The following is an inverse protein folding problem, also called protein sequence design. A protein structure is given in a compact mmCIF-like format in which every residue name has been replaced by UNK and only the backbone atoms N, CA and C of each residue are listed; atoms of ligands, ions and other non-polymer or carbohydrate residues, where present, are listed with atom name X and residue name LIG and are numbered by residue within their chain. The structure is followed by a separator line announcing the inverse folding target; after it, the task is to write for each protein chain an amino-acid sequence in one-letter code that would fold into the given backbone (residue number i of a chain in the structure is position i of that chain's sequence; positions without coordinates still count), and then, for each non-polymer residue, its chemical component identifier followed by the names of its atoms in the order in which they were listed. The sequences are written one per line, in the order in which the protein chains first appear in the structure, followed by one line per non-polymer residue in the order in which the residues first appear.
data_IF_684005126692
#
_entry.id   IF_684005126692
#
_cell.length_a   1.000
_cell.length_b   1.000
_cell.length_c   1.000
_cell.angle_alpha   90.00
_cell.angle_beta   90.00
_cell.angle_gamma   90.00
#
_symmetry.space_group_name_H-M   'P 1'
#
loop_
_entity.id
_entity.type
_entity.pdbx_description
1 polymer ?
#
# COMPACT_ATOMS: atom_id res chain seq x y z
N UNK A 1 19.31 18.23 11.23
CA UNK A 1 17.59 19.30 11.25
C UNK A 1 17.10 18.49 10.67
N UNK A 2 15.28 18.68 10.28
CA UNK A 2 14.75 18.32 10.10
C UNK A 2 14.57 19.12 8.76
N UNK A 3 14.17 18.71 7.55
CA UNK A 3 13.70 19.29 6.35
C UNK A 3 12.10 19.19 6.34
N UNK A 4 11.70 19.83 5.92
CA UNK A 4 10.34 19.80 5.40
C UNK A 4 9.88 20.07 4.08
N UNK A 5 8.92 19.87 3.40
CA UNK A 5 8.94 19.40 1.85
C UNK A 5 7.43 21.40 1.95
N UNK A 6 8.24 21.72 0.87
CA UNK A 6 6.94 23.06 0.53
C UNK A 6 5.69 22.22 0.11
N UNK A 7 4.83 23.25 0.27
CA UNK A 7 3.59 22.62 -0.17
C UNK A 7 3.57 21.92 -1.69
N UNK A 8 4.41 22.33 -2.42
CA UNK A 8 4.55 22.42 -4.18
C UNK A 8 5.01 21.23 -4.48
N UNK A 9 6.28 20.87 -3.62
CA UNK A 9 6.70 19.62 -3.26
C UNK A 9 6.39 18.25 -3.08
N UNK A 10 5.20 19.05 -1.46
CA UNK A 10 4.55 17.47 -1.40
C UNK A 10 3.29 17.78 -2.12
N UNK A 11 2.89 18.35 -2.63
CA UNK A 11 1.98 17.95 -3.34
C UNK A 11 2.05 16.90 -4.92
N UNK A 12 3.38 17.48 -5.60
CA UNK A 12 4.21 16.58 -6.38
C UNK A 12 4.42 15.01 -6.10
N UNK A 13 5.25 15.43 -4.74
CA UNK A 13 5.32 13.69 -3.98
C UNK A 13 3.99 12.54 -4.19
N UNK A 14 2.96 13.06 -3.30
CA UNK A 14 1.80 12.65 -3.15
C UNK A 14 1.05 12.61 -4.39
N UNK A 15 1.17 13.11 -5.31
CA UNK A 15 0.76 13.06 -7.08
C UNK A 15 1.82 11.51 -7.52
N UNK A 16 3.37 11.46 -7.40
CA UNK A 16 3.73 10.58 -7.68
C UNK A 16 3.67 9.63 -7.24
N UNK A 17 3.35 9.32 -5.77
CA UNK A 17 3.53 8.00 -5.32
C UNK A 17 1.93 7.43 -5.48
N UNK A 18 0.85 8.22 -6.13
CA UNK A 18 -0.39 7.63 -6.08
C UNK A 18 -0.11 7.54 -7.49
N UNK A 19 0.19 8.12 -8.71
CA UNK A 19 0.51 7.27 -9.66
C UNK A 19 1.03 5.96 -9.47
N UNK A 20 2.46 5.81 -8.86
CA UNK A 20 3.08 4.74 -8.60
C UNK A 20 2.39 3.36 -8.28
N UNK A 21 1.38 3.54 -7.58
CA UNK A 21 0.01 2.89 -6.55
C UNK A 21 -0.86 2.75 -8.35
N UNK A 22 -1.26 3.28 -9.07
CA UNK A 22 -1.97 2.53 -10.04
C UNK A 22 -1.01 2.19 -10.86
N UNK A 23 -0.37 2.64 -11.26
CA UNK A 23 0.97 1.53 -12.01
C UNK A 23 1.21 0.49 -11.58
N UNK A 24 1.48 0.47 -10.31
CA UNK A 24 1.86 -1.13 -9.49
C UNK A 24 0.50 -1.95 -9.47
N UNK A 25 -0.86 -1.47 -9.67
CA UNK A 25 -1.64 -2.25 -9.54
C UNK A 25 -1.95 -3.19 -11.10
N UNK A 26 -1.48 -2.45 -12.02
CA UNK A 26 -1.85 -2.68 -13.65
C UNK A 26 -0.56 -4.06 -13.26
N UNK A 27 0.94 -3.79 -13.04
CA UNK A 27 1.74 -4.58 -12.96
C UNK A 27 1.35 -5.81 -12.79
N UNK A 28 0.41 -5.81 -10.97
CA UNK A 28 -0.02 -6.82 -10.55
C UNK A 28 -1.46 -7.79 -11.29
N UNK A 29 -2.13 -7.34 -12.06
CA UNK A 29 -2.98 -7.68 -13.00
C UNK A 29 -2.14 -8.25 -14.25
N UNK A 30 -1.32 -8.36 -14.64
CA UNK A 30 -0.29 -8.43 -15.71
C UNK A 30 0.16 -9.76 -15.12
N UNK A 31 0.69 -10.02 -14.05
CA UNK A 31 1.69 -10.90 -13.34
C UNK A 31 0.48 -11.87 -13.25
N UNK A 32 -0.75 -11.63 -12.26
CA UNK A 32 -1.78 -12.44 -11.88
C UNK A 32 -2.44 -13.65 -13.27
N UNK A 33 -2.71 -12.46 -14.48
CA UNK A 33 -2.98 -13.30 -15.41
C UNK A 33 -1.99 -14.10 -16.30
N UNK A 34 -0.97 -13.86 -15.81
CA UNK A 34 0.06 -14.90 -16.28
C UNK A 34 0.63 -15.99 -15.44
N UNK A 35 0.07 -16.04 -14.26
CA UNK A 35 -0.29 -17.08 -13.34
C UNK A 35 1.08 -17.07 -12.87
N UNK A 36 1.65 -15.58 -12.28
CA UNK A 36 2.97 -15.44 -11.44
C UNK A 36 2.10 -14.60 -10.15
N UNK A 37 1.36 -15.67 -9.51
CA UNK A 37 1.13 -15.06 -8.08
C UNK A 37 1.38 -14.35 -7.22
N UNK A 38 2.61 -15.41 -6.88
CA UNK A 38 3.60 -14.77 -5.18
C UNK A 38 3.54 -13.36 -6.26
N UNK A 39 4.92 -13.05 -7.42
CA UNK A 39 4.72 -11.83 -7.41
C UNK A 39 3.62 -10.48 -7.74
N UNK A 40 2.33 -11.11 -8.20
CA UNK A 40 1.10 -10.81 -8.20
C UNK A 40 0.84 -9.93 -7.00
N UNK A 41 0.88 -10.84 -5.88
CA UNK A 41 0.84 -10.79 -4.72
C UNK A 41 1.63 -9.68 -4.14
N UNK A 42 2.82 -9.63 -4.30
CA UNK A 42 4.25 -8.51 -4.41
C UNK A 42 4.04 -7.30 -4.68
N UNK A 43 3.37 -7.24 -6.01
CA UNK A 43 3.08 -5.70 -6.04
C UNK A 43 1.45 -5.22 -5.85
N UNK A 44 0.52 -5.93 -5.33
CA UNK A 44 -0.66 -5.09 -4.56
C UNK A 44 0.15 -5.11 -3.28
N UNK A 45 1.16 -5.49 -2.21
CA UNK A 45 2.00 -5.12 -0.99
C UNK A 45 2.34 -3.67 -1.43
N UNK A 46 2.70 -3.36 -2.58
CA UNK A 46 3.67 -2.35 -3.05
C UNK A 46 2.66 -1.32 -3.59
N UNK A 47 1.53 -1.84 -4.16
CA UNK A 47 0.78 -0.47 -4.81
C UNK A 47 -0.12 0.39 -3.46
N UNK A 48 -0.40 -0.61 -2.70
CA UNK A 48 -0.74 0.08 -1.36
C UNK A 48 -0.05 0.67 -0.61
N UNK A 49 1.28 0.52 -0.62
CA UNK A 49 2.25 1.26 0.28
C UNK A 49 2.94 2.38 -0.65
N UNK A 50 2.98 2.27 -1.41
CA UNK A 50 2.21 3.82 -2.35
C UNK A 50 1.83 4.68 -1.82
N UNK A 51 0.08 4.30 -2.15
CA UNK A 51 -1.10 5.06 -1.50
C UNK A 51 -0.51 5.23 -0.33
N UNK A 52 -0.12 4.62 0.52
CA UNK A 52 -0.20 4.85 2.49
C UNK A 52 0.58 6.27 2.12
N UNK A 53 1.50 5.93 1.62
CA UNK A 53 3.10 7.11 1.89
C UNK A 53 2.49 8.00 1.16
N UNK A 54 1.67 8.18 -0.01
CA UNK A 54 1.05 9.58 -0.18
C UNK A 54 0.33 10.09 0.90
N UNK A 55 -0.14 9.32 1.35
CA UNK A 55 -1.64 9.73 2.60
C UNK A 55 -0.67 10.27 3.63
N UNK A 56 0.54 9.81 4.09
CA UNK A 56 1.56 9.75 5.21
C UNK A 56 2.12 11.49 4.58
N UNK A 57 2.49 11.58 3.36
CA UNK A 57 3.16 12.52 2.90
C UNK A 57 1.70 13.49 2.79
N UNK A 58 1.04 13.66 2.74
CA UNK A 58 0.32 14.86 2.89
C UNK A 58 -0.06 15.44 3.96
N UNK A 59 -0.41 14.27 5.19
CA UNK A 59 -0.03 14.82 6.27
C UNK A 59 0.71 15.44 7.11
N UNK A 60 2.49 15.25 6.31
CA UNK A 60 3.20 15.87 7.29
C UNK A 60 3.88 14.87 7.61
N UNK A 61 3.52 13.62 7.77
CA UNK A 61 4.07 12.22 8.26
C UNK A 61 5.33 11.74 7.91
N UNK A 62 6.43 11.34 8.52
CA UNK A 62 7.13 10.88 7.68
C UNK A 62 7.69 9.03 8.40
N UNK A 63 8.09 8.50 7.38
CA UNK A 63 8.70 6.93 8.26
C UNK A 63 9.25 6.73 6.87
N UNK A 64 10.84 5.81 7.71
CA UNK A 64 12.01 5.21 6.95
C UNK A 64 11.70 4.02 7.26
N UNK A 65 10.76 3.16 7.38
CA UNK A 65 11.12 1.63 7.34
C UNK A 65 9.40 1.62 7.19
N UNK A 66 9.07 0.19 6.27
CA UNK A 66 7.44 -0.78 6.13
C UNK A 66 7.34 -0.99 7.05
N UNK A 67 7.73 -1.05 8.42
CA UNK A 67 7.29 -1.56 9.66
C UNK A 67 6.63 0.40 10.10
N UNK A 68 7.48 1.23 10.14
CA UNK A 68 7.25 2.33 10.29
C UNK A 68 5.77 2.38 9.61
N UNK A 69 6.05 2.60 8.31
CA UNK A 69 4.83 3.00 7.36
C UNK A 69 2.90 2.60 8.00
N UNK A 70 3.86 1.17 7.84
CA UNK A 70 2.37 0.76 8.54
C UNK A 70 1.96 0.97 10.19
N UNK A 71 2.82 1.14 11.00
CA UNK A 71 2.74 1.35 12.41
C UNK A 71 1.70 3.47 12.23
N UNK A 72 2.25 3.97 11.42
CA UNK A 72 1.72 5.40 11.20
C UNK A 72 0.69 5.65 10.48
N UNK A 73 0.72 4.41 9.62
CA UNK A 73 -1.13 4.48 9.08
C UNK A 73 -1.99 3.99 10.38
N UNK A 74 -1.77 2.77 10.62
CA UNK A 74 -2.73 2.70 11.98
C UNK A 74 -2.64 3.78 12.97
N UNK A 75 -1.80 4.38 13.50
CA UNK A 75 -1.99 5.32 14.47
C UNK A 75 -2.35 6.32 14.66
N UNK A 76 -2.11 6.91 13.00
CA UNK A 76 -2.95 8.20 12.92
C UNK A 76 -4.18 8.16 11.96
N UNK A 77 -4.56 7.17 11.30
CA UNK A 77 -5.93 6.70 10.67
C UNK A 77 -6.54 5.82 10.90
N UNK A 78 -6.37 4.67 10.83
CA UNK A 78 -7.49 3.24 11.45
C UNK A 78 -8.20 3.51 13.20
N UNK A 79 -7.13 4.35 13.56
CA UNK A 79 -7.09 3.97 15.27
C UNK A 79 -8.19 5.16 15.28
N UNK A 80 -7.93 6.20 14.90
CA UNK A 80 -9.09 7.20 14.96
C UNK A 80 -10.53 7.06 14.34
N UNK A 81 -10.75 6.02 13.59
CA UNK A 81 -11.84 5.80 12.62
C UNK A 81 -11.85 6.55 11.15
N UNK A 82 -10.80 7.39 10.57
CA UNK A 82 -10.53 7.86 9.18
C UNK A 82 -10.57 6.50 8.24
N UNK A 83 -9.60 5.33 8.43
CA UNK A 83 -9.61 4.42 7.92
C UNK A 83 -10.59 3.34 8.32
N UNK A 84 -11.47 2.43 7.67
CA UNK A 84 -11.81 1.38 8.42
C UNK A 84 -11.12 0.03 8.95
N UNK A 85 -10.94 -0.45 9.80
CA UNK A 85 -10.44 -1.31 10.76
C UNK A 85 -9.96 -2.37 9.07
N UNK A 86 -10.89 -2.80 8.47
CA UNK A 86 -11.20 -4.03 7.37
C UNK A 86 -10.19 -3.41 6.08
N UNK A 87 -9.69 -2.33 5.70
CA UNK A 87 -8.62 -1.40 5.11
C UNK A 87 -7.30 -1.90 5.62
N UNK A 88 -7.22 -1.52 7.06
CA UNK A 88 -5.94 -2.01 7.86
C UNK A 88 -5.52 -3.21 7.76
N UNK A 89 -6.68 -3.89 7.85
CA UNK A 89 -6.48 -5.23 8.02
C UNK A 89 -5.77 -6.11 6.70
N UNK A 90 -6.74 -5.43 5.54
CA UNK A 90 -5.85 -5.88 4.68
C UNK A 90 -4.60 -5.37 3.93
N UNK A 91 -4.16 -4.06 4.64
CA UNK A 91 -2.90 -3.67 4.09
C UNK A 91 -2.18 -4.34 5.31
N UNK A 92 -2.48 -5.00 6.81
CA UNK A 92 -1.53 -5.88 7.35
C UNK A 92 -1.66 -7.32 7.09
N UNK A 93 -2.28 -7.50 6.18
CA UNK A 93 -1.75 -9.12 6.11
C UNK A 93 -1.19 -9.17 4.33
N UNK A 94 -1.21 -8.15 3.92
CA UNK A 94 -0.25 -8.02 2.80
C UNK A 94 1.52 -7.52 3.18
N UNK A 95 1.15 -6.61 3.90
CA UNK A 95 2.67 -6.47 4.67
C UNK A 95 3.21 -7.83 5.40
N UNK A 96 2.04 -8.76 5.99
CA UNK A 96 3.17 -10.17 6.46
C UNK A 96 3.23 -10.90 5.26
N UNK A 97 2.48 -11.09 4.45
CA UNK A 97 2.95 -11.91 2.83
C UNK A 97 3.98 -11.88 2.69
N UNK A 98 4.48 -10.17 2.37
CA UNK A 98 5.48 -10.07 1.71
C UNK A 98 6.59 -10.18 2.52
N UNK A 99 6.75 -10.35 4.21
CA UNK A 99 7.58 -10.00 5.00
C UNK A 99 8.37 -11.03 4.84
N UNK A 100 7.45 -11.96 5.06
CA UNK A 100 7.59 -13.73 5.65
C UNK A 100 8.00 -15.02 3.93
N UNK A 101 7.88 -13.32 2.93
CA UNK A 101 8.27 -14.02 1.74
C UNK A 101 9.82 -13.85 1.35
N UNK A 102 10.42 -12.65 2.31
CA UNK A 102 11.40 -12.44 2.03
C UNK A 102 12.43 -13.37 2.80
N UNK A 103 12.07 -14.37 3.64
CA UNK A 103 12.71 -15.25 4.60
C UNK A 103 12.65 -16.94 4.09
N UNK A 104 11.79 -17.35 3.08
CA UNK A 104 10.92 -18.35 3.34
C UNK A 104 10.36 -18.72 1.88
N UNK A 105 10.92 -19.66 1.24
CA UNK A 105 10.77 -19.89 -0.19
C UNK A 105 9.39 -20.85 0.30
N UNK A 106 9.12 -21.10 0.98
CA UNK A 106 7.74 -21.74 1.41
C UNK A 106 6.65 -21.16 1.20
N UNK A 107 6.76 -19.82 0.98
CA UNK A 107 5.49 -18.73 1.48
C UNK A 107 5.05 -18.85 -0.33
N UNK A 108 3.99 -19.73 -0.44
CA UNK A 108 3.07 -19.47 -1.81
C UNK A 108 1.51 -18.70 -2.12
N UNK A 109 1.25 -18.36 -2.86
CA UNK A 109 0.51 -17.26 -3.30
C UNK A 109 -0.19 -18.07 -4.63
N UNK A 110 -1.81 -17.94 -4.69
CA UNK A 110 -1.96 -18.94 -5.46
C UNK A 110 -3.32 -17.81 -6.34
N UNK A 111 -3.97 -18.32 -7.53
CA UNK A 111 -4.95 -17.68 -8.12
C UNK A 111 -5.83 -17.41 -6.84
N UNK A 112 -6.71 -18.01 -5.83
CA UNK A 112 -7.58 -18.13 -4.88
C UNK A 112 -7.15 -16.41 -4.10
N UNK A 113 -5.89 -16.38 -3.41
CA UNK A 113 -5.52 -14.99 -3.21
C UNK A 113 -5.55 -14.04 -4.15
N UNK A 114 -4.87 -14.07 -4.93
CA UNK A 114 -4.93 -12.57 -6.19
C UNK A 114 -6.17 -12.29 -6.14
N UNK A 115 -7.33 -13.52 -6.63
CA UNK A 115 -8.82 -13.23 -6.68
C UNK A 115 -9.21 -12.91 -5.23
N UNK A 116 -9.23 -12.83 -4.19
CA UNK A 116 -8.86 -12.47 -2.99
C UNK A 116 -8.96 -10.93 -2.34
N UNK A 117 -7.48 -10.60 -2.53
CA UNK A 117 -6.63 -9.35 -2.27
C UNK A 117 -7.03 -8.08 -2.96
N UNK A 118 -6.61 -8.69 -4.67
CA UNK A 118 -6.92 -7.92 -5.64
C UNK A 118 -8.46 -6.32 -5.35
N UNK A 119 -9.20 -7.05 -5.48
CA UNK A 119 -10.37 -6.57 -4.90
C UNK A 119 -10.20 -5.31 -3.63
N UNK A 120 -9.65 -6.01 -2.84
CA UNK A 120 -9.76 -5.38 -1.31
C UNK A 120 -8.66 -4.39 -1.64
N UNK A 121 -7.11 -4.43 -2.53
CA UNK A 121 -6.53 -3.63 -2.46
C UNK A 121 -7.09 -2.66 -2.97
N UNK A 122 -7.59 -2.57 -4.48
CA UNK A 122 -7.88 -1.80 -5.24
C UNK A 122 -9.34 -0.58 -4.32
N UNK A 123 -10.15 -1.35 -3.58
CA UNK A 123 -11.11 -0.60 -2.43
C UNK A 123 -10.45 0.64 -2.09
N UNK A 124 -8.97 -0.55 -0.78
CA UNK A 124 -7.99 0.67 -0.10
C UNK A 124 -7.64 1.57 -0.77
N UNK A 125 -7.21 1.36 -1.95
CA UNK A 125 -6.80 2.68 -2.62
C UNK A 125 -7.30 3.48 -3.01
N UNK A 126 -8.55 3.42 -3.05
CA UNK A 126 -9.62 3.86 -3.71
C UNK A 126 -10.17 5.13 -2.71
N UNK A 127 -9.97 4.37 -1.26
CA UNK A 127 -10.30 4.59 -0.25
C UNK A 127 -9.41 6.05 0.36
N UNK A 128 -7.96 5.72 -0.01
CA UNK A 128 -6.74 6.38 0.22
C UNK A 128 -7.44 7.92 -0.71
N UNK A 129 -7.75 7.76 -1.71
CA UNK A 129 -7.51 8.63 -3.01
C UNK A 129 -8.70 9.61 -2.83
N UNK A 130 -9.81 9.28 -1.99
CA UNK A 130 -10.57 10.07 -1.66
C UNK A 130 -10.24 11.02 -0.32
N UNK A 131 -9.43 10.30 0.78
CA UNK A 131 -8.89 10.92 1.39
C UNK A 131 -7.56 12.30 1.45
N UNK A 132 -6.92 12.19 -0.18
CA UNK A 132 -6.23 13.00 -0.91
C UNK A 132 -7.01 14.37 -1.12
N UNK A 133 -8.32 14.13 -1.99
CA UNK A 133 -9.25 15.23 -2.58
C UNK A 133 -9.25 16.53 -1.49
#
# INVERSE_FOLDING_TARGET
MKETLDEQSRAELVKYRINRADETIQESRLLANDCHYNAAINRLYYACFYAVQALLVKHGIFSATHAGVKTMLSLHFVSKGVIDVEYGKTFSRLFEIRHSGDYDDFVYCDKEMTDEYTPKAEAFISKIKELLD
#
